data_IF_592812849233
#
_entry.id   IF_592812849233
#
_cell.length_a   1.000
_cell.length_b   1.000
_cell.length_c   1.000
_cell.angle_alpha   90.00
_cell.angle_beta   90.00
_cell.angle_gamma   90.00
#
_symmetry.space_group_name_H-M   'P 1'
#
loop_
_entity.id
_entity.type
_entity.pdbx_description
1 polymer ?
#
# COMPACT_ATOMS: atom_id res chain seq x y z
N UNK A 1 -4.96 71.65 52.46
CA UNK A 1 -4.03 70.87 52.11
C UNK A 1 -3.95 70.15 52.07
N UNK A 2 -5.02 69.03 52.49
CA UNK A 2 -5.14 67.42 52.34
C UNK A 2 -5.37 67.52 51.23
N UNK A 3 -6.53 68.25 49.73
CA UNK A 3 -6.65 67.73 48.90
C UNK A 3 -5.77 68.17 47.96
N UNK A 4 -4.81 68.89 48.31
CA UNK A 4 -3.58 69.76 46.93
C UNK A 4 -2.63 68.37 47.00
N UNK A 5 -2.84 67.69 47.76
CA UNK A 5 -1.63 66.70 48.14
C UNK A 5 -1.86 65.28 47.26
N UNK A 6 -3.34 64.83 47.54
CA UNK A 6 -4.11 64.13 46.79
C UNK A 6 -3.85 64.19 45.06
N UNK A 7 -4.14 65.80 44.89
CA UNK A 7 -3.94 65.69 43.40
C UNK A 7 -2.69 65.81 42.82
N UNK A 8 -2.01 65.81 43.56
CA UNK A 8 -1.03 66.09 42.76
C UNK A 8 0.01 64.42 43.41
N UNK A 9 -0.44 63.42 43.43
CA UNK A 9 -0.42 61.80 43.83
C UNK A 9 -1.10 61.44 42.43
N UNK A 10 -2.48 61.82 42.36
CA UNK A 10 -2.94 61.50 41.43
C UNK A 10 -2.12 61.73 40.14
N UNK A 11 -1.93 63.05 39.38
CA UNK A 11 -1.19 64.05 38.69
C UNK A 11 -0.17 62.58 38.40
N UNK A 12 0.85 62.60 39.56
CA UNK A 12 1.94 61.67 39.20
C UNK A 12 1.45 60.15 39.05
N UNK A 13 0.49 59.51 39.40
CA UNK A 13 0.26 58.42 38.77
C UNK A 13 -0.19 58.09 37.46
N UNK A 14 -0.97 58.93 36.97
CA UNK A 14 -1.16 59.17 35.64
C UNK A 14 -0.16 59.33 34.80
N UNK A 15 0.92 59.99 35.26
CA UNK A 15 1.95 60.06 34.15
C UNK A 15 2.64 58.68 34.16
N UNK A 16 2.28 57.90 35.34
CA UNK A 16 3.29 56.67 34.78
C UNK A 16 2.80 55.54 34.01
N UNK A 17 1.95 56.00 33.59
CA UNK A 17 1.14 54.93 32.46
C UNK A 17 0.79 55.04 31.24
N UNK A 18 1.53 56.28 30.77
CA UNK A 18 1.64 56.68 29.24
C UNK A 18 3.16 56.21 28.50
N UNK A 19 4.00 55.47 29.32
CA UNK A 19 5.41 55.13 29.45
C UNK A 19 5.82 53.66 28.53
N UNK A 20 4.03 53.39 27.91
CA UNK A 20 3.81 51.87 27.56
C UNK A 20 3.27 52.46 25.75
N UNK A 21 4.54 52.72 25.72
CA UNK A 21 4.96 53.51 24.06
C UNK A 21 4.76 51.93 23.42
N UNK A 22 4.00 51.55 22.71
CA UNK A 22 4.48 50.86 21.62
C UNK A 22 5.73 51.22 21.30
N UNK A 23 6.55 50.22 21.24
CA UNK A 23 7.69 49.77 20.44
C UNK A 23 6.63 48.48 19.40
N UNK A 24 5.99 48.87 18.25
CA UNK A 24 6.00 48.06 16.99
C UNK A 24 6.82 48.07 16.45
N UNK A 25 7.63 47.00 17.50
CA UNK A 25 8.74 46.14 16.53
C UNK A 25 7.10 45.17 14.89
N UNK A 26 7.63 45.86 14.52
CA UNK A 26 7.64 45.59 13.13
C UNK A 26 8.20 44.00 13.09
N UNK A 27 7.22 42.96 13.29
CA UNK A 27 7.63 41.77 12.93
C UNK A 27 8.02 42.03 11.34
N UNK A 28 8.41 42.30 10.77
CA UNK A 28 8.86 42.30 9.29
C UNK A 28 9.15 40.44 9.38
N UNK A 29 7.92 39.79 9.04
CA UNK A 29 8.05 38.63 8.89
C UNK A 29 8.46 38.32 7.67
N UNK A 30 10.02 38.17 7.89
CA UNK A 30 10.72 37.72 7.12
C UNK A 30 9.85 36.15 6.79
N UNK A 31 9.55 36.35 5.90
CA UNK A 31 9.21 34.83 5.03
C UNK A 31 10.57 34.77 4.14
N UNK A 32 11.70 33.63 5.24
CA UNK A 32 12.98 33.49 4.83
C UNK A 32 12.06 32.25 4.27
N UNK A 33 11.65 32.24 3.43
CA UNK A 33 11.30 30.92 2.40
C UNK A 33 12.05 29.99 2.81
N UNK A 34 12.35 28.87 3.53
CA UNK A 34 12.54 27.65 3.96
C UNK A 34 12.01 26.54 3.15
N UNK A 35 11.56 27.12 1.78
CA UNK A 35 11.34 26.03 0.90
C UNK A 35 12.54 24.90 0.50
N UNK A 36 13.78 24.98 0.86
CA UNK A 36 14.59 24.13 1.08
C UNK A 36 14.53 23.41 2.10
N UNK A 37 14.05 23.81 3.19
CA UNK A 37 14.21 23.54 4.32
C UNK A 37 13.00 22.35 4.71
N UNK A 38 11.80 22.84 4.49
CA UNK A 38 10.66 22.23 4.39
C UNK A 38 10.44 20.91 3.54
N UNK A 39 11.21 20.99 2.14
CA UNK A 39 11.54 20.14 1.04
C UNK A 39 12.38 18.57 1.64
N UNK A 40 13.49 18.85 2.92
CA UNK A 40 14.47 18.15 3.35
C UNK A 40 13.42 17.45 4.73
N UNK A 41 12.61 17.91 5.60
CA UNK A 41 12.25 17.79 6.24
C UNK A 41 10.53 16.90 5.83
N UNK A 42 10.31 17.08 5.10
CA UNK A 42 9.12 16.09 3.87
C UNK A 42 10.02 14.76 3.65
N UNK A 43 11.39 14.95 3.46
CA UNK A 43 12.05 13.57 2.71
C UNK A 43 12.54 12.76 4.01
N UNK A 44 12.68 13.37 4.64
CA UNK A 44 13.19 12.72 6.08
C UNK A 44 12.10 12.23 6.77
N UNK A 45 11.07 12.66 6.91
CA UNK A 45 9.54 12.41 7.41
C UNK A 45 9.33 10.84 5.99
N UNK A 46 9.64 10.85 5.25
CA UNK A 46 9.13 9.49 4.31
C UNK A 46 10.45 8.72 4.46
N UNK A 47 11.13 8.93 4.20
CA UNK A 47 12.82 7.89 4.67
C UNK A 47 12.09 7.54 5.92
N UNK A 48 11.86 7.80 7.10
CA UNK A 48 11.48 7.42 8.72
C UNK A 48 10.14 6.52 8.49
N UNK A 49 9.12 6.54 7.82
CA UNK A 49 8.22 5.21 7.35
C UNK A 49 8.88 4.46 6.39
N UNK A 50 10.20 4.15 6.08
CA UNK A 50 10.39 3.39 5.30
C UNK A 50 9.69 2.45 4.41
N UNK A 51 8.71 1.97 4.67
CA UNK A 51 7.34 1.31 4.23
C UNK A 51 5.97 1.83 4.74
N UNK A 52 5.37 2.65 3.41
CA UNK A 52 3.80 3.15 3.34
C UNK A 52 3.12 2.07 2.89
N UNK A 53 2.17 1.38 3.90
CA UNK A 53 1.56 0.09 3.89
C UNK A 53 -0.21 1.12 3.27
N UNK A 54 -0.19 0.84 1.79
CA UNK A 54 -1.37 1.56 1.03
C UNK A 54 -2.82 0.61 0.45
N UNK A 55 -2.61 -0.41 0.52
CA UNK A 55 -3.54 -1.37 0.45
C UNK A 55 -3.20 -2.97 0.93
N UNK A 56 -4.44 -3.54 1.40
CA UNK A 56 -4.58 -4.63 1.47
C UNK A 56 -6.01 -5.40 1.08
N UNK A 57 -5.72 -7.03 0.69
CA UNK A 57 -6.79 -7.36 0.01
C UNK A 57 -6.53 -8.78 0.18
N UNK A 58 -7.78 -9.23 0.50
CA UNK A 58 -8.24 -10.63 1.35
C UNK A 58 -8.63 -11.56 -0.22
N UNK A 59 -8.23 -12.30 -0.75
CA UNK A 59 -8.52 -13.15 -1.33
C UNK A 59 -8.89 -14.70 -0.98
N UNK A 60 -10.24 -15.03 -1.80
CA UNK A 60 -10.43 -16.92 -1.63
C UNK A 60 -10.62 -17.31 -3.03
N UNK A 61 -9.37 -17.87 -3.26
CA UNK A 61 -9.68 -18.51 -4.35
C UNK A 61 -9.61 -20.34 -3.96
N UNK A 62 -10.64 -21.10 -5.24
CA UNK A 62 -10.69 -22.13 -4.83
C UNK A 62 -10.13 -22.83 -6.08
N UNK A 63 -8.95 -23.61 -6.09
CA UNK A 63 -8.16 -24.38 -7.04
C UNK A 63 -9.06 -25.88 -7.30
N UNK A 64 -9.64 -26.40 -8.34
CA UNK A 64 -10.36 -27.24 -8.64
C UNK A 64 -9.41 -28.51 -9.62
N UNK A 65 -9.50 -29.80 -8.70
CA UNK A 65 -8.56 -30.65 -9.75
C UNK A 65 -9.66 -31.86 -10.46
N UNK A 66 -9.47 -32.10 -11.37
CA UNK A 66 -10.47 -33.04 -11.57
C UNK A 66 -9.53 -34.47 -12.59
N UNK A 67 -9.41 -35.76 -11.83
CA UNK A 67 -8.55 -36.77 -12.35
C UNK A 67 -9.92 -37.83 -12.98
N UNK A 68 -9.59 -37.88 -14.15
CA UNK A 68 -10.41 -39.26 -15.39
C UNK A 68 -9.48 -40.04 -15.57
N UNK A 69 -9.83 -40.97 -15.35
CA UNK A 69 -9.71 -42.74 -16.17
C UNK A 69 -10.14 -42.76 -17.45
N UNK A 70 -9.22 -42.73 -18.10
CA UNK A 70 -8.98 -42.89 -19.61
C UNK A 70 -8.60 -44.77 -20.25
N UNK A 71 -8.99 -44.92 -20.75
CA UNK A 71 -8.55 -45.83 -21.25
C UNK A 71 -7.58 -45.76 -22.59
N UNK A 72 -6.06 -45.93 -23.05
CA UNK A 72 -5.82 -45.80 -24.06
C UNK A 72 -5.10 -47.15 -24.93
N UNK A 73 -5.25 -46.78 -25.86
CA UNK A 73 -4.70 -47.92 -26.53
C UNK A 73 -4.13 -47.75 -27.94
N UNK A 74 -3.77 -49.25 -28.96
CA UNK A 74 -3.75 -49.01 -30.01
C UNK A 74 -4.82 -50.40 -30.53
N UNK A 75 -5.99 -50.53 -31.67
CA UNK A 75 -6.35 -51.33 -32.14
C UNK A 75 -7.04 -51.49 -33.96
N UNK A 76 -6.04 -52.66 -34.51
CA UNK A 76 -5.85 -52.62 -36.03
C UNK A 76 -5.37 -51.37 -36.23
N UNK A 77 -4.63 -50.47 -35.66
CA UNK A 77 -3.60 -49.27 -36.33
C UNK A 77 -4.08 -48.17 -35.72
N UNK A 78 -5.42 -48.32 -35.17
CA UNK A 78 -5.77 -47.14 -34.43
C UNK A 78 -5.92 -46.80 -33.43
N UNK A 79 -5.10 -45.72 -32.62
CA UNK A 79 -5.36 -45.32 -31.35
C UNK A 79 -6.85 -44.66 -31.22
N UNK A 80 -6.86 -45.57 -29.85
CA UNK A 80 -7.86 -44.99 -29.26
C UNK A 80 -7.83 -44.42 -27.78
N UNK A 81 -8.40 -42.92 -27.30
CA UNK A 81 -8.65 -42.97 -26.20
C UNK A 81 -9.62 -42.84 -25.36
N UNK A 82 -10.60 -43.30 -24.90
CA UNK A 82 -11.98 -43.59 -24.51
C UNK A 82 -12.32 -43.16 -22.91
N UNK A 83 -12.78 -42.22 -22.62
CA UNK A 83 -12.81 -41.85 -21.11
C UNK A 83 -13.98 -42.63 -20.46
N UNK A 84 -13.56 -44.00 -19.36
CA UNK A 84 -14.29 -44.85 -18.28
C UNK A 84 -15.26 -43.89 -17.53
N UNK A 85 -16.23 -45.02 -17.35
CA UNK A 85 -17.83 -44.34 -16.99
C UNK A 85 -17.31 -44.17 -15.59
N UNK A 86 -16.31 -45.00 -15.04
CA UNK A 86 -16.32 -45.44 -13.89
C UNK A 86 -14.89 -44.33 -13.11
N UNK A 87 -14.39 -44.14 -12.06
CA UNK A 87 -13.08 -44.01 -11.57
C UNK A 87 -12.50 -42.29 -11.66
N UNK A 88 -13.78 -41.64 -11.74
CA UNK A 88 -13.60 -40.20 -11.76
C UNK A 88 -12.84 -39.67 -9.79
N UNK A 89 -12.30 -38.62 -9.89
CA UNK A 89 -11.58 -38.20 -8.84
C UNK A 89 -11.86 -36.41 -8.91
N UNK A 90 -12.74 -36.02 -7.60
CA UNK A 90 -12.50 -34.33 -7.93
C UNK A 90 -11.96 -34.07 -6.63
N UNK A 91 -11.49 -32.53 -6.68
CA UNK A 91 -11.02 -31.40 -5.59
C UNK A 91 -11.73 -30.52 -5.42
N UNK A 92 -11.96 -29.82 -4.96
CA UNK A 92 -12.03 -28.24 -4.69
C UNK A 92 -11.45 -28.26 -3.17
N UNK A 93 -10.26 -26.85 -3.26
CA UNK A 93 -9.59 -27.01 -2.22
C UNK A 93 -9.91 -25.06 -1.95
N UNK A 94 -10.11 -24.83 -1.17
CA UNK A 94 -10.31 -23.39 -1.42
C UNK A 94 -9.25 -22.67 -0.26
N UNK A 95 -8.65 -21.67 -0.85
CA UNK A 95 -7.32 -20.80 -0.55
C UNK A 95 -7.39 -19.41 0.07
N UNK A 96 -7.29 -19.41 1.23
CA UNK A 96 -7.18 -18.29 1.93
C UNK A 96 -5.80 -17.22 1.27
N UNK A 97 -5.66 -15.82 0.58
CA UNK A 97 -4.52 -15.11 0.66
C UNK A 97 -4.70 -13.81 1.17
N UNK A 98 -3.96 -13.28 1.92
CA UNK A 98 -3.84 -11.91 2.43
C UNK A 98 -2.38 -11.32 1.45
N UNK A 99 -2.91 -10.19 0.45
CA UNK A 99 -2.05 -9.45 0.27
C UNK A 99 -1.83 -8.21 0.61
N UNK A 100 -0.68 -7.70 0.52
CA UNK A 100 -0.25 -6.20 0.91
C UNK A 100 0.80 -5.10 0.15
N UNK A 101 0.20 -4.12 -0.24
CA UNK A 101 0.38 -3.53 -1.18
C UNK A 101 1.83 -2.21 -0.55
N UNK A 102 3.07 -1.89 -0.66
CA UNK A 102 3.64 -0.71 0.18
C UNK A 102 4.55 -0.14 -1.08
N UNK A 103 4.67 1.33 -0.65
CA UNK A 103 5.67 1.95 -0.89
C UNK A 103 6.99 2.21 -0.40
N UNK A 104 8.12 1.28 -0.66
CA UNK A 104 9.53 1.83 -0.50
C UNK A 104 10.18 2.95 -0.63
N UNK A 105 10.09 3.94 0.67
CA UNK A 105 11.38 5.43 0.92
C UNK A 105 12.61 5.20 0.98
N UNK A 106 13.02 3.86 1.56
CA UNK A 106 14.60 3.93 1.44
C UNK A 106 15.76 4.63 0.60
N UNK A 107 15.01 4.78 -0.24
CA UNK A 107 15.80 5.36 -1.68
C UNK A 107 15.26 6.71 -2.17
N UNK A 108 13.91 7.45 -1.38
CA UNK A 108 13.92 8.09 -1.37
C UNK A 108 14.25 9.84 -0.99
N UNK A 109 14.88 10.31 -2.31
CA UNK A 109 16.35 11.91 -1.90
C UNK A 109 14.87 12.58 -3.06
N UNK A 110 16.08 13.69 -2.88
CA UNK A 110 15.36 15.57 -3.45
C UNK A 110 15.75 15.13 -5.03
N UNK A 111 16.07 13.85 -5.57
CA UNK A 111 15.93 13.71 -6.66
C UNK A 111 14.23 13.25 -7.33
N UNK A 112 13.92 13.08 -6.09
CA UNK A 112 12.16 12.46 -6.54
C UNK A 112 11.05 13.83 -6.07
N UNK A 113 11.96 14.65 -6.08
CA UNK A 113 10.81 16.05 -6.04
C UNK A 113 11.38 17.23 -6.63
N UNK A 114 10.72 17.53 -7.75
CA UNK A 114 10.70 19.05 -8.78
C UNK A 114 9.57 19.86 -8.12
N UNK A 115 10.33 20.55 -8.37
CA UNK A 115 9.83 21.83 -7.99
C UNK A 115 9.94 23.22 -9.31
N UNK A 116 9.20 23.92 -9.56
CA UNK A 116 8.88 24.90 -10.65
C UNK A 116 7.74 25.49 -10.46
N UNK A 117 8.45 27.31 -9.94
CA UNK A 117 7.60 28.19 -8.90
C UNK A 117 6.43 27.67 -8.00
N UNK A 118 5.05 27.99 -8.25
CA UNK A 118 4.14 27.09 -7.43
C UNK A 118 3.92 25.89 -7.76
N UNK A 119 3.92 24.87 -8.26
CA UNK A 119 3.87 24.30 -8.60
C UNK A 119 5.38 22.80 -7.92
N UNK A 120 4.61 21.89 -8.11
CA UNK A 120 5.84 20.95 -6.90
C UNK A 120 5.40 19.47 -7.96
N UNK A 121 6.23 18.56 -8.06
CA UNK A 121 6.02 16.95 -8.88
C UNK A 121 6.78 16.21 -8.18
N UNK A 122 6.02 15.08 -7.27
CA UNK A 122 6.12 14.40 -6.19
C UNK A 122 6.39 12.91 -7.45
N UNK A 123 7.48 12.28 -7.29
CA UNK A 123 8.13 11.16 -8.13
C UNK A 123 7.95 9.77 -7.03
N UNK A 124 7.11 9.11 -6.85
CA UNK A 124 6.79 7.82 -5.82
C UNK A 124 7.80 6.60 -6.91
N UNK A 125 8.47 5.52 -6.16
CA UNK A 125 8.48 4.43 -6.04
C UNK A 125 7.59 3.34 -6.63
N UNK A 126 7.39 2.75 -7.28
CA UNK A 126 6.37 1.99 -7.47
C UNK A 126 5.89 1.03 -6.38
N UNK A 127 4.61 0.88 -6.22
CA UNK A 127 4.42 0.22 -5.16
C UNK A 127 4.85 -1.61 -4.83
N UNK A 128 5.17 -2.29 -4.33
CA UNK A 128 5.53 -2.97 -4.19
C UNK A 128 4.93 -4.26 -3.38
N UNK A 129 4.56 -5.45 -3.73
CA UNK A 129 3.17 -6.31 -3.31
C UNK A 129 4.12 -7.96 -2.51
N UNK A 130 3.42 -8.24 -1.19
CA UNK A 130 3.79 -9.18 -0.72
C UNK A 130 2.86 -9.54 0.01
N UNK A 131 2.62 -10.99 -0.44
CA UNK A 131 2.46 -11.85 0.37
C UNK A 131 2.16 -12.12 1.36
N UNK A 132 1.27 -11.86 2.36
CA UNK A 132 1.69 -11.99 4.02
C UNK A 132 1.20 -13.25 4.30
N UNK A 133 0.01 -13.98 3.86
CA UNK A 133 -0.52 -15.26 4.39
C UNK A 133 -0.78 -16.03 3.19
N UNK A 134 -1.01 -17.43 3.39
CA UNK A 134 -1.72 -18.62 2.62
C UNK A 134 -2.02 -19.38 3.02
N UNK A 135 -3.50 -19.41 3.28
CA UNK A 135 -3.96 -20.58 4.43
C UNK A 135 -4.57 -21.38 3.85
N UNK A 136 -4.96 -22.76 3.90
CA UNK A 136 -6.14 -23.37 3.37
C UNK A 136 -7.03 -24.43 4.46
N UNK A 137 -8.14 -24.04 4.63
CA UNK A 137 -8.67 -24.88 5.53
C UNK A 137 -9.43 -25.84 5.48
N UNK A 138 -8.19 -26.99 5.97
CA UNK A 138 -8.85 -28.55 5.46
C UNK A 138 -10.18 -28.86 5.72
N UNK A 139 -10.82 -28.41 6.86
CA UNK A 139 -11.99 -28.70 6.86
C UNK A 139 -13.34 -28.35 5.40
N UNK A 140 -13.09 -27.26 4.67
CA UNK A 140 -13.73 -26.73 3.70
C UNK A 140 -13.28 -27.43 2.40
N UNK A 141 -12.64 -28.10 2.28
CA UNK A 141 -12.02 -29.26 1.41
C UNK A 141 -13.13 -30.20 1.15
N UNK A 142 -13.29 -30.08 -0.61
CA UNK A 142 -14.72 -30.98 -1.03
C UNK A 142 -13.75 -31.99 -2.09
N UNK A 143 -14.14 -33.36 -1.51
CA UNK A 143 -13.70 -34.28 -2.06
C UNK A 143 -15.44 -34.95 -2.92
N UNK A 144 -14.99 -35.41 -4.34
CA UNK A 144 -15.61 -36.67 -4.57
C UNK A 144 -14.83 -37.86 -5.20
N UNK A 145 -14.81 -38.90 -4.74
CA UNK A 145 -14.09 -40.14 -5.28
C UNK A 145 -14.53 -41.18 -5.57
N UNK A 146 -15.20 -41.80 -6.68
CA UNK A 146 -15.45 -42.66 -7.40
C UNK A 146 -14.92 -44.22 -6.57
N UNK A 147 -16.06 -44.78 -6.20
CA UNK A 147 -15.45 -45.97 -5.38
C UNK A 147 -14.39 -47.10 -5.87
N UNK A 148 -13.86 -46.96 -7.05
CA UNK A 148 -13.06 -47.55 -7.55
C UNK A 148 -11.72 -46.91 -7.50
N UNK A 149 -11.78 -45.67 -6.54
CA UNK A 149 -10.35 -45.01 -6.84
C UNK A 149 -9.90 -45.01 -4.81
N UNK A 150 -8.73 -44.67 -4.79
CA UNK A 150 -9.01 -43.95 -3.71
C UNK A 150 -8.71 -42.62 -3.69
N UNK A 151 -8.23 -42.38 -2.14
CA UNK A 151 -8.66 -40.39 -1.64
C UNK A 151 -7.48 -40.41 -2.14
N UNK A 152 -7.37 -38.60 -1.98
CA UNK A 152 -5.88 -37.39 -2.57
C UNK A 152 -5.51 -37.97 -1.40
N UNK A 153 -4.14 -37.88 -1.69
CA UNK A 153 -2.89 -38.21 -1.06
C UNK A 153 -2.75 -36.59 -0.51
N UNK A 154 -2.05 -36.88 1.14
CA UNK A 154 -1.68 -35.45 1.47
C UNK A 154 -0.30 -34.64 0.42
N UNK A 155 0.44 -35.97 -0.73
CA UNK A 155 1.50 -35.21 -1.79
C UNK A 155 0.67 -34.65 -2.42
N UNK A 156 -0.78 -35.17 -3.00
CA UNK A 156 -1.13 -34.31 -4.15
C UNK A 156 -2.13 -33.05 -3.69
N UNK A 157 -2.42 -32.83 -1.86
CA UNK A 157 -2.89 -32.08 -1.89
C UNK A 157 -2.13 -30.71 -1.71
N UNK A 158 -1.17 -31.25 -1.29
CA UNK A 158 0.16 -30.06 -1.23
C UNK A 158 0.42 -29.25 -2.16
N UNK A 159 0.41 -30.09 -3.62
CA UNK A 159 0.60 -29.83 -4.66
C UNK A 159 -0.40 -29.27 -5.31
N UNK A 160 -1.04 -29.12 -5.06
CA UNK A 160 -2.25 -27.86 -5.91
C UNK A 160 -2.53 -27.02 -4.99
N UNK A 161 -2.49 -27.40 -3.70
CA UNK A 161 -2.20 -26.02 -2.78
C UNK A 161 -0.83 -25.38 -3.41
N UNK A 162 0.32 -25.59 -3.67
CA UNK A 162 1.17 -24.81 -4.44
C UNK A 162 0.56 -24.03 -5.66
N UNK A 163 0.28 -25.19 -6.51
CA UNK A 163 -0.82 -24.93 -8.04
C UNK A 163 -1.32 -23.21 -7.73
N UNK A 164 -2.51 -23.42 -6.50
CA UNK A 164 -3.18 -22.49 -6.52
C UNK A 164 -2.69 -21.27 -5.88
N UNK A 165 -1.78 -21.31 -5.03
CA UNK A 165 -0.58 -20.19 -4.73
C UNK A 165 -0.32 -19.46 -5.52
N UNK A 166 0.47 -20.48 -6.55
CA UNK A 166 1.10 -19.67 -7.69
C UNK A 166 0.11 -19.29 -9.06
N UNK A 167 -1.23 -19.56 -8.62
CA UNK A 167 -2.38 -18.75 -9.75
C UNK A 167 -2.72 -17.58 -9.25
N UNK A 168 -2.95 -17.45 -8.30
CA UNK A 168 -2.76 -16.49 -7.37
C UNK A 168 -2.22 -15.21 -7.35
N UNK A 169 -0.53 -16.03 -7.73
CA UNK A 169 0.42 -14.86 -7.33
C UNK A 169 0.41 -14.07 -9.31
N UNK A 170 0.44 -15.33 -10.27
CA UNK A 170 0.29 -15.08 -11.24
C UNK A 170 -1.18 -13.86 -11.73
N UNK A 171 -2.10 -13.69 -11.03
CA UNK A 171 -3.54 -12.94 -11.04
C UNK A 171 -3.50 -11.42 -10.56
N UNK A 172 -2.21 -11.48 -9.70
CA UNK A 172 -2.06 -10.18 -8.77
C UNK A 172 -1.81 -8.92 -10.07
N UNK A 173 -1.42 -8.98 -10.79
CA UNK A 173 -1.55 -8.01 -11.98
C UNK A 173 -2.97 -7.36 -12.40
N UNK A 174 -4.01 -8.31 -12.10
CA UNK A 174 -5.39 -8.63 -12.60
C UNK A 174 -6.62 -7.72 -12.04
N UNK A 175 -5.86 -7.86 -10.68
CA UNK A 175 -6.71 -8.06 -8.89
C UNK A 175 -7.09 -6.14 -8.92
N UNK A 176 -5.97 -5.13 -9.66
CA UNK A 176 -5.99 -3.79 -9.10
C UNK A 176 -5.18 -3.45 -8.15
N UNK A 177 -4.82 -4.26 -7.39
CA UNK A 177 -4.40 -3.69 -5.99
C UNK A 177 -2.98 -2.59 -6.27
N UNK A 178 -2.15 -2.63 -7.15
CA UNK A 178 -0.73 -2.03 -7.76
C UNK A 178 -1.33 -0.39 -7.87
N UNK A 179 -2.58 -0.16 -8.50
CA UNK A 179 -3.71 1.03 -9.07
C UNK A 179 -3.81 1.31 -7.97
N UNK A 180 -4.71 0.53 -6.77
CA UNK A 180 -5.42 1.17 -5.63
C UNK A 180 -4.15 1.60 -4.35
N UNK A 181 -3.22 1.03 -4.69
CA UNK A 181 -2.06 1.50 -3.72
C UNK A 181 -1.51 2.56 -4.26
N UNK A 182 -1.61 3.31 -5.34
CA UNK A 182 -1.16 4.23 -6.14
C UNK A 182 -1.43 5.28 -5.46
N UNK A 183 -3.14 5.14 -5.85
CA UNK A 183 -4.35 5.99 -5.39
C UNK A 183 -4.13 6.74 -3.94
N UNK A 184 -3.94 5.49 -3.02
CA UNK A 184 -4.42 5.97 -1.91
C UNK A 184 -2.87 5.93 -0.94
N UNK A 185 -2.08 6.34 -1.68
CA UNK A 185 -0.29 6.40 -1.78
C UNK A 185 -0.30 8.28 -1.90
N UNK A 186 -0.97 8.32 -3.08
CA UNK A 186 -1.07 9.77 -3.57
C UNK A 186 -1.95 10.39 -2.41
N UNK A 187 -3.44 9.79 -1.67
CA UNK A 187 -4.24 11.04 -0.86
C UNK A 187 -3.67 10.73 0.89
N UNK A 188 -2.26 9.95 0.65
CA UNK A 188 -1.49 10.71 1.92
C UNK A 188 -0.38 11.48 1.59
N UNK A 189 -0.09 11.65 0.63
CA UNK A 189 1.43 12.60 0.43
C UNK A 189 0.74 13.72 0.33
N UNK A 190 -0.56 14.00 -1.03
CA UNK A 190 -0.68 14.93 -1.29
C UNK A 190 -1.29 16.11 -0.22
N UNK A 191 -1.80 15.94 1.23
CA UNK A 191 -1.94 16.36 2.25
C UNK A 191 -0.55 16.81 2.92
N UNK A 192 0.29 16.17 2.59
CA UNK A 192 1.84 16.37 3.38
C UNK A 192 2.18 17.56 3.26
N UNK A 193 1.89 17.38 1.48
CA UNK A 193 2.77 18.67 0.66
C UNK A 193 2.24 20.29 0.43
N UNK A 194 0.78 19.68 0.65
CA UNK A 194 -0.53 20.71 1.13
C UNK A 194 0.20 21.61 2.34
N UNK A 195 0.54 20.73 3.97
CA UNK A 195 1.10 21.27 4.83
C UNK A 195 2.31 21.95 4.70
N UNK A 196 3.40 21.69 3.73
CA UNK A 196 4.70 22.48 3.37
C UNK A 196 4.37 24.17 2.67
N UNK A 197 2.85 24.32 2.27
CA UNK A 197 2.38 25.45 1.84
C UNK A 197 1.98 25.84 0.36
N UNK A 198 2.31 23.90 -0.55
CA UNK A 198 1.70 24.49 -1.87
C UNK A 198 0.12 24.23 -1.79
N UNK A 199 -0.48 24.62 -2.92
CA UNK A 199 -1.77 24.78 -2.98
C UNK A 199 -2.39 22.97 -3.77
N UNK A 200 -3.31 22.41 -3.84
CA UNK A 200 -3.29 21.22 -4.12
C UNK A 200 -3.86 21.30 -5.35
N UNK A 201 -3.99 21.92 -5.99
CA UNK A 201 -4.29 21.81 -7.90
C UNK A 201 -2.97 22.31 -8.09
N UNK A 202 -1.68 22.42 -7.65
CA UNK A 202 -0.31 22.62 -8.15
C UNK A 202 0.36 21.24 -7.58
N UNK A 203 -0.14 20.45 -7.20
CA UNK A 203 1.02 19.54 -6.99
C UNK A 203 0.47 18.06 -7.57
N UNK A 204 1.53 17.21 -8.33
CA UNK A 204 1.35 16.55 -8.97
C UNK A 204 2.34 15.37 -8.71
N UNK A 205 1.23 14.19 -7.77
CA UNK A 205 2.12 12.75 -7.86
C UNK A 205 2.32 11.90 -8.92
N UNK A 206 3.35 11.16 -9.13
CA UNK A 206 3.98 10.25 -10.87
C UNK A 206 4.70 9.79 -9.80
N UNK A 207 4.07 8.05 -10.70
CA UNK A 207 4.64 6.72 -10.03
C UNK A 207 5.84 6.35 -11.21
N UNK A 208 7.33 5.77 -10.59
CA UNK A 208 8.03 5.57 -11.86
C UNK A 208 7.77 4.54 -12.55
N UNK A 209 7.31 4.82 -13.57
CA UNK A 209 6.82 3.18 -14.60
C UNK A 209 8.36 1.94 -14.73
N UNK A 210 8.80 1.89 -13.60
CA UNK A 210 9.49 0.27 -13.86
C UNK A 210 9.18 -0.49 -13.17
N UNK A 211 8.62 -1.00 -14.44
CA UNK A 211 7.53 -2.47 -14.26
C UNK A 211 8.37 -3.59 -13.73
N UNK A 212 9.09 -3.95 -12.73
CA UNK A 212 9.74 -4.80 -12.32
C UNK A 212 8.41 -5.54 -11.28
N UNK A 213 7.62 -5.48 -11.38
CA UNK A 213 6.79 -6.27 -9.97
C UNK A 213 7.37 -7.66 -9.85
N UNK A 214 7.65 -7.45 -8.74
CA UNK A 214 8.26 -8.66 -7.80
C UNK A 214 7.28 -8.77 -6.24
N UNK A 215 6.26 -10.12 -6.45
CA UNK A 215 5.87 -10.15 -5.34
C UNK A 215 6.84 -11.17 -4.20
N UNK A 216 7.16 -10.59 -2.89
CA UNK A 216 7.86 -10.93 -1.68
C UNK A 216 6.78 -11.68 -1.35
N UNK A 217 7.57 -13.18 -0.62
CA UNK A 217 6.90 -13.96 0.25
C UNK A 217 7.37 -13.86 1.25
N UNK A 218 6.89 -13.70 2.01
CA UNK A 218 7.24 -13.46 3.80
C UNK A 218 7.17 -15.11 4.10
N UNK A 219 8.89 -15.62 4.64
CA UNK A 219 9.31 -16.36 4.76
C UNK A 219 8.90 -16.64 6.22
N UNK A 220 8.24 -17.52 6.41
CA UNK A 220 7.71 -18.06 8.30
C UNK A 220 9.13 -18.69 9.05
#
# INVERSE_FOLDING_TARGET
>A
MRHLFIITTIAAILALITACSSDSTTETETAVTTDADTTAVFIMQLQRCSKLYTAEYDIRKIVTHSDEKRLKGKIFNRDFDVKMPLGDRKIAIPIDVKLKAYIDFADFSEANVVRSGEKIEVFLPDPHVVLTSSKVNHDDIREYVDFTRSRFSDAELTDYERQGREAVIKSIPQLGILHTAQENAAQVIVPMVVKMGYKEENITVTFRKDYRWQVEMVKD
#
